data_IF_302210276211
#
_entry.id   IF_302210276211
#
_cell.length_a   1.000
_cell.length_b   1.000
_cell.length_c   1.000
_cell.angle_alpha   90.00
_cell.angle_beta   90.00
_cell.angle_gamma   90.00
#
_symmetry.space_group_name_H-M   'P 1'
#
loop_
_entity.id
_entity.type
_entity.pdbx_description
1 polymer ?
#
# COMPACT_ATOMS: atom_id res chain seq x y z
N UNK A 1 19.66 8.47 11.47
CA UNK A 1 18.39 7.73 12.22
C UNK A 1 17.70 6.94 11.04
N UNK A 2 17.74 5.85 11.23
CA UNK A 2 16.50 4.95 10.27
C UNK A 2 15.41 4.86 10.21
N UNK A 3 14.38 4.80 9.45
CA UNK A 3 13.03 4.98 9.37
C UNK A 3 12.33 4.13 8.73
N UNK A 4 11.35 3.47 8.71
CA UNK A 4 10.55 2.68 7.63
C UNK A 4 9.28 3.67 7.53
N UNK A 5 9.44 3.96 5.92
CA UNK A 5 7.79 4.68 5.80
C UNK A 5 7.27 3.01 5.26
N UNK A 6 5.42 3.31 5.73
CA UNK A 6 4.52 2.61 5.44
C UNK A 6 3.66 3.00 4.26
N UNK A 7 3.55 2.41 3.53
CA UNK A 7 3.15 3.11 1.86
C UNK A 7 1.82 2.27 1.57
N UNK A 8 0.32 3.23 1.86
CA UNK A 8 -0.71 2.58 1.42
C UNK A 8 -0.55 2.61 -0.06
N UNK A 9 -1.30 2.00 -1.17
CA UNK A 9 -1.65 1.39 -2.59
C UNK A 9 -2.92 1.22 -2.40
N UNK A 10 -4.19 2.23 -2.95
CA UNK A 10 -5.08 2.00 -3.13
C UNK A 10 -5.47 2.07 -4.62
N UNK A 11 -5.85 1.20 -5.36
CA UNK A 11 -6.73 0.84 -7.05
C UNK A 11 -7.72 2.22 -6.90
N UNK A 12 -7.77 2.93 -7.59
CA UNK A 12 -8.19 4.56 -7.85
C UNK A 12 -8.52 4.47 -9.38
N UNK A 13 -9.40 5.11 -10.05
CA UNK A 13 -9.74 5.40 -10.77
C UNK A 13 -10.75 5.03 -12.19
N UNK A 14 -11.12 5.14 -13.31
CA UNK A 14 -12.63 4.86 -13.76
C UNK A 14 -12.32 3.15 -14.39
N UNK A 15 -13.09 3.12 -15.22
CA UNK A 15 -13.18 1.51 -15.82
C UNK A 15 -11.91 1.54 -17.02
N UNK A 16 -11.83 2.32 -17.67
CA UNK A 16 -10.70 2.87 -18.94
C UNK A 16 -9.20 3.43 -18.58
N UNK A 17 -9.34 3.94 -17.47
CA UNK A 17 -7.89 4.27 -16.51
C UNK A 17 -7.68 4.30 -14.95
N UNK A 18 -7.42 3.05 -14.81
CA UNK A 18 -6.96 2.34 -13.70
C UNK A 18 -5.50 2.80 -13.23
N UNK A 19 -5.34 3.63 -12.18
CA UNK A 19 -3.97 3.48 -11.52
C UNK A 19 -4.02 3.15 -9.99
N UNK A 20 -2.78 2.87 -9.31
CA UNK A 20 -2.44 2.94 -8.40
C UNK A 20 -2.24 4.27 -7.57
N UNK A 21 -3.08 4.41 -6.50
CA UNK A 21 -2.31 5.80 -6.07
C UNK A 21 -1.97 5.53 -4.64
N UNK A 22 -0.57 6.10 -4.74
CA UNK A 22 0.22 5.31 -3.68
C UNK A 22 0.72 7.10 -2.60
N UNK A 23 0.58 6.56 -1.02
CA UNK A 23 0.80 7.69 -0.29
C UNK A 23 1.18 7.09 1.13
N UNK A 24 2.19 8.23 1.26
CA UNK A 24 2.73 7.75 2.97
C UNK A 24 1.45 8.02 3.93
N UNK A 25 1.43 6.70 4.36
CA UNK A 25 0.45 6.72 5.65
C UNK A 25 0.71 6.56 6.72
N UNK A 26 1.92 5.69 6.91
CA UNK A 26 2.65 6.06 8.32
C UNK A 26 3.89 6.38 7.95
N UNK A 27 4.98 6.82 9.23
CA UNK A 27 6.39 6.43 9.34
C UNK A 27 6.85 5.66 11.01
N UNK A 28 7.81 5.06 11.01
CA UNK A 28 8.19 4.03 11.94
C UNK A 28 9.28 4.33 12.43
N UNK A 29 9.79 4.23 13.86
CA UNK A 29 11.67 4.07 14.13
C UNK A 29 11.92 2.24 13.63
N UNK A 30 10.70 1.25 13.87
CA UNK A 30 11.07 -0.05 13.89
C UNK A 30 10.00 -1.05 12.95
N UNK A 31 10.81 -2.07 11.76
CA UNK A 31 9.55 -2.43 11.05
C UNK A 31 8.27 -2.95 11.54
N UNK A 32 8.85 -3.36 13.36
CA UNK A 32 7.81 -4.33 14.21
C UNK A 32 6.45 -3.28 14.44
N UNK A 33 7.16 -1.97 14.51
CA UNK A 33 5.85 -0.64 14.72
C UNK A 33 5.25 -0.62 13.65
N UNK A 34 5.72 -0.71 12.17
CA UNK A 34 5.08 -0.70 10.61
C UNK A 34 3.85 -1.78 10.70
N UNK A 35 4.74 -2.65 10.73
CA UNK A 35 3.71 -4.00 10.81
C UNK A 35 2.36 -4.04 11.79
N UNK A 36 2.72 -3.43 13.28
CA UNK A 36 1.74 -3.31 13.52
C UNK A 36 0.52 -2.34 13.43
N UNK A 37 0.87 -1.32 13.09
CA UNK A 37 0.28 -0.24 12.22
C UNK A 37 -0.43 -0.96 11.09
N UNK A 38 -0.31 -1.60 10.11
CA UNK A 38 -0.61 -2.71 8.72
C UNK A 38 -1.89 -3.23 9.38
N UNK A 39 -1.49 -3.86 10.95
CA UNK A 39 -2.59 -4.86 11.34
C UNK A 39 -3.93 -4.63 11.64
N UNK A 40 -3.87 -2.94 12.38
CA UNK A 40 -4.78 -2.59 13.00
C UNK A 40 -5.31 -1.58 12.08
N UNK A 41 -4.83 -1.41 11.08
CA UNK A 41 -5.44 -0.05 9.90
C UNK A 41 -6.72 -1.25 9.62
N UNK A 42 -7.98 -0.44 8.95
CA UNK A 42 -8.92 -0.71 7.52
C UNK A 42 -8.68 0.16 6.43
N UNK A 43 -8.35 -0.80 5.75
CA UNK A 43 -8.26 -0.14 4.45
C UNK A 43 -9.19 -1.21 3.40
N UNK A 44 -9.27 -0.30 2.30
CA UNK A 44 -10.22 -1.08 1.14
C UNK A 44 -9.73 -2.31 0.76
N UNK A 45 -10.86 -3.37 0.00
CA UNK A 45 -9.63 -4.48 -0.49
C UNK A 45 -8.82 -4.75 -1.45
N UNK A 46 -9.13 -3.56 -2.42
CA UNK A 46 -8.30 -3.47 -3.66
C UNK A 46 -6.91 -2.46 -3.14
N UNK A 47 -6.60 -2.93 -2.19
CA UNK A 47 -5.38 -2.27 -1.04
C UNK A 47 -4.58 -3.17 -0.97
N UNK A 48 -2.96 -2.76 -1.03
CA UNK A 48 -2.16 -3.30 -0.44
C UNK A 48 -1.05 -2.33 0.04
N UNK A 49 -0.02 -2.68 0.37
CA UNK A 49 0.61 -2.17 1.69
C UNK A 49 2.54 -2.22 1.01
N UNK A 50 2.65 -1.49 0.83
CA UNK A 50 4.76 -1.38 0.86
C UNK A 50 5.17 -0.70 2.10
N UNK A 51 6.55 -1.19 2.20
CA UNK A 51 7.50 -0.59 3.90
C UNK A 51 8.75 -0.51 2.74
N UNK A 52 9.01 0.62 3.09
CA UNK A 52 10.21 1.26 2.48
C UNK A 52 11.15 1.73 3.91
N UNK A 53 12.54 1.98 3.50
CA UNK A 53 13.59 2.27 4.80
C UNK A 53 14.32 3.62 4.14
N UNK A 54 14.28 4.53 5.09
CA UNK A 54 15.33 5.67 4.72
C UNK A 54 15.98 6.13 6.00
N UNK A 55 17.23 6.51 5.44
CA UNK A 55 18.03 7.01 6.46
C UNK A 55 17.75 8.23 6.97
N UNK A 56 17.26 8.99 7.82
CA UNK A 56 16.91 10.71 7.85
C UNK A 56 17.89 11.48 7.48
N UNK A 57 18.07 12.51 6.56
CA UNK A 57 18.73 13.69 6.24
C UNK A 57 19.39 13.30 5.20
N UNK A 58 19.72 11.85 4.47
CA UNK A 58 19.80 11.46 2.95
C UNK A 58 18.93 11.53 2.01
N UNK A 59 20.15 11.76 1.32
CA UNK A 59 18.61 12.07 0.03
C UNK A 59 18.80 10.67 -1.00
N UNK A 60 19.70 9.51 -0.84
CA UNK A 60 19.29 7.86 -1.31
C UNK A 60 18.02 7.68 -1.45
N UNK A 61 17.01 7.52 -2.69
CA UNK A 61 16.22 7.30 -2.71
C UNK A 61 15.75 5.86 -1.65
N UNK A 62 14.83 5.43 -0.89
CA UNK A 62 14.27 4.72 0.05
C UNK A 62 14.71 3.48 -0.29
N UNK A 63 14.97 2.33 -0.05
CA UNK A 63 15.38 0.97 0.15
C UNK A 63 14.01 0.27 0.42
N UNK A 64 13.50 -0.56 -0.87
CA UNK A 64 12.42 -1.62 -0.36
C UNK A 64 12.39 -2.90 0.46
N UNK A 65 11.88 -3.05 1.58
CA UNK A 65 11.70 -3.29 2.14
C UNK A 65 10.93 -4.62 1.84
N UNK A 66 9.95 -4.33 1.36
CA UNK A 66 8.44 -5.68 1.09
C UNK A 66 6.97 -4.98 0.88
N UNK A 67 6.47 -6.49 0.05
CA UNK A 67 5.25 -5.73 0.24
C UNK A 67 4.32 -6.78 1.04
N UNK A 68 3.22 -5.87 1.42
CA UNK A 68 2.36 -6.72 2.25
C UNK A 68 0.95 -6.86 2.03
N UNK A 69 -0.14 -7.66 2.33
CA UNK A 69 -1.75 -7.89 2.38
C UNK A 69 -2.09 -6.91 3.58
N UNK A 70 -3.25 -7.07 3.39
CA UNK A 70 -4.61 -5.80 4.45
C UNK A 70 -4.02 -6.18 5.39
N UNK A 71 -3.57 -7.41 6.11
CA UNK A 71 -3.14 -7.72 7.59
C UNK A 71 -2.22 -7.88 7.75
N UNK A 72 -1.00 -7.39 7.20
CA UNK A 72 0.51 -7.16 7.09
C UNK A 72 1.49 -8.78 7.14
N UNK A 73 0.03 -9.75 6.01
CA UNK A 73 0.70 -11.07 5.54
C UNK A 73 1.95 -10.58 4.26
N UNK A 74 3.32 -10.95 4.91
CA UNK A 74 4.45 -10.67 3.29
C UNK A 74 4.07 -11.01 2.27
N UNK A 75 4.09 -9.94 0.75
CA UNK A 75 3.49 -11.22 -0.18
C UNK A 75 4.87 -10.73 -1.11
N UNK A 76 5.14 -11.64 -1.90
CA UNK A 76 6.67 -12.06 -2.86
C UNK A 76 6.22 -10.86 -4.02
N UNK A 77 5.02 -10.27 -4.29
CA UNK A 77 5.21 -9.19 -5.38
C UNK A 77 3.82 -8.22 -5.18
N UNK A 78 3.99 -7.20 -5.76
CA UNK A 78 2.75 -6.13 -5.52
C UNK A 78 1.26 -7.28 -5.94
N UNK A 79 0.05 -6.80 -5.56
CA UNK A 79 -1.11 -7.98 -5.93
C UNK A 79 -1.81 -7.36 -6.88
N UNK A 80 -1.26 -6.64 -7.29
CA UNK A 80 -1.88 -5.61 -8.70
C UNK A 80 -3.22 -6.33 -9.11
N UNK A 81 -3.11 -7.35 -10.46
CA UNK A 81 -4.44 -7.79 -10.30
C UNK A 81 -5.37 -8.07 -9.56
N UNK A 82 -4.94 -8.32 -8.22
CA UNK A 82 -6.08 -9.01 -7.81
C UNK A 82 -6.37 -7.78 -6.79
N UNK A 83 -6.19 -6.81 -6.50
CA UNK A 83 -6.20 -5.62 -6.45
C UNK A 83 -7.58 -5.25 -7.16
N UNK A 84 -7.41 -5.08 -8.47
CA UNK A 84 -7.73 -4.87 -9.79
C UNK A 84 -9.08 -5.27 -9.57
N UNK A 85 -9.23 -6.96 -9.59
CA UNK A 85 -10.44 -7.51 -9.63
C UNK A 85 -11.33 -7.42 -8.39
N UNK A 86 -10.44 -6.90 -7.17
CA UNK A 86 -11.39 -6.57 -6.31
C UNK A 86 -12.03 -5.04 -6.17
N UNK A 87 -11.48 -4.14 -6.67
CA UNK A 87 -12.21 -3.12 -7.24
C UNK A 87 -13.10 -3.30 -8.04
N UNK A 88 -13.12 -3.74 -9.34
CA UNK A 88 -13.83 -4.10 -10.46
C UNK A 88 -15.30 -4.72 -9.66
N UNK A 89 -14.97 -5.55 -8.55
CA UNK A 89 -16.20 -6.17 -8.15
C UNK A 89 -16.91 -5.49 -7.42
N UNK A 90 -16.13 -4.55 -6.24
CA UNK A 90 -16.89 -3.66 -5.43
C UNK A 90 -17.40 -2.32 -6.00
N UNK A 91 -16.74 -1.98 -7.26
CA UNK A 91 -17.22 -0.90 -8.06
C UNK A 91 -17.01 -1.37 -9.36
N UNK A 92 -18.50 -2.20 -9.96
CA UNK A 92 -18.63 -3.12 -10.57
C UNK A 92 -18.54 -1.62 -12.10
N UNK A 93 -19.06 -0.54 -11.74
CA UNK A 93 -19.06 0.23 -13.18
C UNK A 93 -19.18 1.56 -12.69
N UNK A 94 -19.16 2.64 -11.42
CA UNK A 94 -19.86 3.86 -11.90
C UNK A 94 -21.48 4.03 -12.35
N UNK A 95 -22.20 3.45 -11.98
CA UNK A 95 -23.21 2.91 -12.58
C UNK A 95 -23.99 4.87 -12.12
N UNK A 96 -24.87 5.09 -13.13
CA UNK A 96 -25.17 6.61 -12.93
C UNK A 96 -24.25 7.64 -13.24
N UNK A 97 -24.11 7.99 -14.50
CA UNK A 97 -24.43 9.07 -14.80
C UNK A 97 -25.41 8.84 -15.77
#
# INVERSE_FOLDING_TARGET
MQIYIVLHHEVMGTEEDFRFDEMVFFTASTLKKALSMIKKCGVSRYSYWEIQTQKIDDLEWPEHVGYYGLRGGKLTAPPYEKCVAAFKKERPWDLEN
#
